data_IF_529777168093
#
_entry.id   IF_529777168093
#
_cell.length_a   1.000
_cell.length_b   1.000
_cell.length_c   1.000
_cell.angle_alpha   90.00
_cell.angle_beta   90.00
_cell.angle_gamma   90.00
#
_symmetry.space_group_name_H-M   'P 1'
#
loop_
_entity.id
_entity.type
_entity.pdbx_description
1 polymer ?
#
# COMPACT_ATOMS: atom_id res chain seq x y z
N UNK A 1 21.48 -8.15 8.43
CA UNK A 1 20.91 -7.31 7.11
C UNK A 1 19.97 -6.96 7.63
N UNK A 2 19.92 -5.07 7.83
CA UNK A 2 18.77 -4.43 8.17
C UNK A 2 17.68 -4.62 7.20
N UNK A 3 16.30 -4.99 7.22
CA UNK A 3 15.49 -4.75 6.40
C UNK A 3 15.18 -3.70 5.98
N UNK A 4 14.93 -2.97 4.45
CA UNK A 4 14.60 -1.45 4.20
C UNK A 4 13.11 -1.50 4.12
N UNK A 5 12.46 -0.25 4.25
CA UNK A 5 11.03 0.06 4.00
C UNK A 5 11.04 -0.17 2.50
N UNK A 6 9.63 -0.88 2.58
CA UNK A 6 9.09 -0.60 1.19
C UNK A 6 7.62 -0.11 0.90
N UNK A 7 7.52 0.11 -0.24
CA UNK A 7 5.83 0.22 -0.71
C UNK A 7 5.44 -0.71 -1.18
N UNK A 8 3.90 -1.17 0.16
CA UNK A 8 3.19 -2.45 -0.63
C UNK A 8 2.36 -1.95 -0.71
N UNK A 9 1.33 -2.73 -2.14
CA UNK A 9 -0.51 -2.26 -2.23
C UNK A 9 -0.86 -3.72 -1.45
N UNK A 10 -1.62 -3.24 -0.95
CA UNK A 10 -2.68 -3.58 -0.36
C UNK A 10 -4.15 -3.89 -1.00
N UNK A 11 -4.98 -5.03 -1.80
CA UNK A 11 -6.01 -5.36 -1.95
C UNK A 11 -6.79 -5.84 -1.02
N UNK A 12 -7.96 -4.31 -0.89
CA UNK A 12 -9.36 -4.91 -0.10
C UNK A 12 -10.37 -4.89 -0.08
N UNK A 13 -11.33 -5.16 0.21
CA UNK A 13 -12.76 -5.07 -0.47
C UNK A 13 -13.37 -4.87 1.23
N UNK A 14 -14.22 -3.98 1.31
CA UNK A 14 -14.88 -3.72 2.93
C UNK A 14 -14.53 -2.18 2.73
N UNK A 15 -15.40 -2.07 4.19
CA UNK A 15 -15.59 -0.51 4.94
C UNK A 15 -15.15 -0.38 6.27
N UNK A 16 -15.00 0.95 6.34
CA UNK A 16 -14.58 1.41 7.68
C UNK A 16 -15.81 2.14 8.79
N UNK A 17 -16.59 2.91 9.51
CA UNK A 17 -17.39 3.45 10.18
C UNK A 17 -17.51 4.37 9.62
N UNK A 18 -16.88 5.25 8.40
CA UNK A 18 -17.21 6.41 7.53
C UNK A 18 -17.84 5.96 6.18
N UNK A 19 -17.59 4.93 5.72
CA UNK A 19 -17.96 4.21 4.21
C UNK A 19 -17.32 2.93 3.64
N UNK A 20 -17.12 3.07 2.68
CA UNK A 20 -16.21 1.95 1.48
C UNK A 20 -14.92 2.24 1.26
N UNK A 21 -14.09 1.33 1.91
CA UNK A 21 -12.40 1.76 1.71
C UNK A 21 -12.10 1.30 0.30
N UNK A 22 -11.32 2.51 -0.15
CA UNK A 22 -10.55 1.97 -1.59
C UNK A 22 -9.93 0.65 -1.38
N UNK A 23 -10.02 -0.04 -2.65
CA UNK A 23 -9.81 -1.02 -2.95
C UNK A 23 -8.69 -1.50 -2.91
N UNK A 24 -7.78 -0.45 -3.99
CA UNK A 24 -6.35 -0.37 -3.82
C UNK A 24 -5.72 0.34 -2.76
N UNK A 25 -4.78 -0.11 -1.82
CA UNK A 25 -4.17 1.56 -0.71
C UNK A 25 -2.60 0.69 -0.74
N UNK A 26 -1.38 1.70 -1.26
CA UNK A 26 -0.46 2.00 -1.00
C UNK A 26 0.37 2.15 0.78
N UNK A 27 0.69 1.28 1.17
CA UNK A 27 1.89 1.59 2.76
C UNK A 27 2.84 0.95 2.86
N UNK A 28 3.51 1.84 3.56
CA UNK A 28 5.18 1.84 3.54
C UNK A 28 5.28 0.68 5.11
N UNK A 29 5.89 -0.47 4.86
CA UNK A 29 6.42 -0.95 5.37
C UNK A 29 7.85 -2.20 5.74
N UNK A 30 8.08 -2.92 6.30
CA UNK A 30 9.56 -3.43 6.23
C UNK A 30 9.32 -5.42 5.64
N UNK A 31 7.89 -5.59 5.98
CA UNK A 31 7.38 -7.04 5.46
C UNK A 31 6.02 -6.89 5.14
N UNK A 32 5.46 -8.08 4.06
CA UNK A 32 4.57 -7.68 3.70
C UNK A 32 3.32 -8.08 4.78
N UNK A 33 3.46 -8.62 6.16
CA UNK A 33 2.60 -8.58 7.01
C UNK A 33 2.54 -7.82 7.87
N UNK A 34 3.98 -6.91 7.84
CA UNK A 34 3.85 -5.02 8.55
C UNK A 34 2.75 -4.53 7.67
N UNK A 35 2.73 -4.06 6.18
CA UNK A 35 1.90 -3.77 5.66
C UNK A 35 0.26 -4.39 5.84
N UNK A 36 0.20 -5.41 5.93
CA UNK A 36 -1.33 -5.56 6.70
C UNK A 36 -1.88 -4.88 7.49
N UNK A 37 -0.75 -4.77 8.63
CA UNK A 37 -0.95 -4.48 10.35
C UNK A 37 -1.21 -2.73 10.07
N UNK A 38 -0.20 -2.41 9.23
CA UNK A 38 -0.12 -0.76 8.62
C UNK A 38 -1.72 -0.06 7.91
N UNK A 39 -1.82 -1.21 7.47
CA UNK A 39 -3.03 -0.44 6.76
C UNK A 39 -4.40 -1.19 7.77
N UNK A 40 -4.74 -2.07 8.56
CA UNK A 40 -5.65 -2.28 9.31
C UNK A 40 -5.82 -1.00 10.38
N UNK A 41 -4.27 -0.73 11.09
CA UNK A 41 -3.93 0.61 11.99
C UNK A 41 -4.59 1.91 11.84
N UNK A 42 -4.50 2.01 10.43
CA UNK A 42 -4.65 2.96 9.61
C UNK A 42 -6.11 3.49 9.10
N UNK A 43 -7.06 2.49 8.95
CA UNK A 43 -8.15 2.57 8.56
C UNK A 43 -8.95 1.74 9.45
N UNK A 44 -8.83 0.86 10.00
CA UNK A 44 -9.64 0.49 11.16
C UNK A 44 -10.92 -0.06 10.39
N UNK A 45 -10.57 -0.82 9.34
CA UNK A 45 -11.68 -1.91 8.62
C UNK A 45 -12.89 -2.68 9.89
N UNK A 46 -14.54 -2.48 9.32
CA UNK A 46 -15.85 -2.86 9.81
C UNK A 46 -15.94 -4.36 9.63
N UNK A 47 -15.28 -4.14 8.66
CA UNK A 47 -16.02 -5.55 7.51
C UNK A 47 -14.99 -5.47 6.40
N UNK A 48 -14.63 -6.65 5.83
CA UNK A 48 -14.50 -7.37 4.55
C UNK A 48 -13.32 -8.43 4.49
N UNK A 49 -12.73 -8.10 3.19
CA UNK A 49 -11.38 -9.37 3.21
C UNK A 49 -10.68 -8.45 2.57
N UNK A 50 -9.27 -8.88 3.03
CA UNK A 50 -8.25 -8.89 1.89
C UNK A 50 -8.48 -9.59 0.65
N UNK A 51 -8.02 -9.68 -0.53
CA UNK A 51 -7.67 -9.99 -2.03
C UNK A 51 -6.67 -10.71 -2.40
N UNK A 52 -5.85 -11.40 -1.28
CA UNK A 52 -4.38 -11.91 -1.52
C UNK A 52 -3.66 -11.29 -0.23
N UNK A 53 -1.92 -11.75 -0.70
CA UNK A 53 -1.50 -11.06 -0.02
C UNK A 53 -0.55 -9.72 -0.75
N UNK A 54 -0.27 -8.88 0.43
CA UNK A 54 0.03 -7.37 -0.15
C UNK A 54 1.76 -7.59 -1.25
N UNK A 55 1.24 -7.12 -2.48
CA UNK A 55 2.21 -6.97 -3.49
C UNK A 55 3.11 -5.92 -3.37
N UNK A 56 4.72 -6.41 -2.82
CA UNK A 56 5.63 -5.20 -3.40
C UNK A 56 5.76 -4.11 -4.44
N UNK A 57 5.34 -2.83 -4.37
CA UNK A 57 5.89 -2.08 -5.89
C UNK A 57 6.81 -1.22 -5.40
N UNK A 58 7.67 -1.57 -4.38
CA UNK A 58 8.70 -0.45 -4.44
C UNK A 58 9.37 -0.23 -5.76
N UNK A 59 9.64 -0.82 -6.49
CA UNK A 59 10.21 -0.53 -8.08
C UNK A 59 9.14 0.02 -8.78
N UNK A 60 8.11 -0.28 -8.52
CA UNK A 60 6.96 0.28 -9.27
C UNK A 60 7.03 1.62 -9.30
N UNK A 61 7.15 2.23 -7.72
CA UNK A 61 6.76 3.34 -7.31
C UNK A 61 8.02 4.11 -7.75
N UNK A 62 9.07 3.95 -7.63
CA UNK A 62 10.25 4.22 -7.69
C UNK A 62 10.84 4.94 -9.05
N UNK A 63 10.04 3.75 -10.22
CA UNK A 63 10.21 4.61 -11.89
C UNK A 63 8.87 5.78 -11.71
N UNK A 64 7.71 5.52 -11.18
CA UNK A 64 6.69 6.42 -11.69
C UNK A 64 7.24 7.66 -11.32
N UNK A 65 7.82 7.68 -10.05
CA UNK A 65 8.58 8.87 -9.83
C UNK A 65 9.60 9.66 -10.83
N UNK A 66 10.66 8.47 -11.17
CA UNK A 66 11.54 8.84 -11.92
C UNK A 66 11.39 9.66 -13.23
N UNK A 67 10.42 8.80 -13.76
CA UNK A 67 9.30 9.51 -14.79
C UNK A 67 9.01 10.68 -15.10
N UNK A 68 8.06 10.87 -13.79
CA UNK A 68 7.53 11.89 -13.70
C UNK A 68 8.33 13.50 -13.28
N UNK A 69 9.45 12.98 -12.54
CA UNK A 69 10.60 13.59 -12.73
C UNK A 69 11.41 14.53 -14.19
N UNK A 70 11.02 13.24 -14.81
CA UNK A 70 11.86 13.87 -16.59
C UNK A 70 10.76 15.03 -17.33
N UNK A 71 9.41 14.85 -16.78
CA UNK A 71 8.39 15.45 -17.61
C UNK A 71 8.97 17.34 -16.89
N UNK A 72 9.47 17.11 -15.99
CA UNK A 72 9.75 18.50 -15.03
C UNK A 72 11.11 19.32 -15.24
N UNK A 73 11.62 18.64 -16.65
CA UNK A 73 12.88 19.22 -17.01
C UNK A 73 12.67 19.45 -18.35
N UNK A 74 11.80 20.04 -19.25
CA UNK A 74 11.42 20.25 -20.30
C UNK A 74 11.00 21.59 -20.97
#
# INVERSE_FOLDING_TARGET
QAQTMRVYQITFTGRDANGVLPMFTRVQAMTGKGAVRAFIERYKPVSGWLLGDPEDITDKVNREAEDTGSYQQR
#
